data_IF_510057088529
#
_entry.id   IF_510057088529
#
_cell.length_a   1.000
_cell.length_b   1.000
_cell.length_c   1.000
_cell.angle_alpha   90.00
_cell.angle_beta   90.00
_cell.angle_gamma   90.00
#
_symmetry.space_group_name_H-M   'P 1'
#
loop_
_entity.id
_entity.type
_entity.pdbx_description
1 polymer ?
#
# COMPACT_ATOMS: atom_id res chain seq x y z
N UNK A 1 3.50 30.01 -3.33
CA UNK A 1 4.12 28.82 -2.69
C UNK A 1 5.21 28.87 -1.57
N UNK A 2 4.57 29.47 -0.56
CA UNK A 2 5.70 29.74 0.61
C UNK A 2 5.76 28.98 2.01
N UNK A 3 4.53 28.84 1.99
CA UNK A 3 4.19 28.36 3.92
C UNK A 3 4.50 27.06 4.48
N UNK A 4 4.27 26.23 3.54
CA UNK A 4 4.71 24.55 3.55
C UNK A 4 6.15 23.86 4.01
N UNK A 5 7.11 25.08 3.59
CA UNK A 5 8.39 24.60 4.16
C UNK A 5 8.88 25.03 5.65
N UNK A 6 7.89 26.12 6.08
CA UNK A 6 8.53 26.45 7.73
C UNK A 6 7.74 26.21 8.56
N UNK A 7 6.87 25.47 8.23
CA UNK A 7 5.90 24.54 9.70
C UNK A 7 7.13 23.50 10.11
N UNK A 8 7.88 22.92 9.63
CA UNK A 8 9.41 21.94 10.81
C UNK A 8 10.05 22.98 11.53
N UNK A 9 10.54 24.55 10.99
CA UNK A 9 11.25 25.29 11.92
C UNK A 9 10.29 25.91 12.91
N UNK A 10 8.96 25.95 13.08
CA UNK A 10 8.17 26.66 13.80
C UNK A 10 8.29 25.94 15.46
N UNK A 11 8.74 24.70 15.68
CA UNK A 11 8.65 23.92 16.48
C UNK A 11 7.41 23.70 17.27
N UNK A 12 6.57 23.59 16.25
CA UNK A 12 4.55 23.12 16.34
C UNK A 12 5.07 21.42 16.38
N UNK A 13 5.73 20.91 15.75
CA UNK A 13 5.90 19.61 15.48
C UNK A 13 6.19 18.41 17.18
N UNK A 14 6.86 19.22 17.72
CA UNK A 14 7.13 18.33 19.02
C UNK A 14 5.90 19.08 19.99
N UNK A 15 5.44 20.22 19.93
CA UNK A 15 4.15 20.18 21.01
C UNK A 15 2.82 19.85 20.50
N UNK A 16 2.65 19.54 19.14
CA UNK A 16 1.65 18.47 18.96
C UNK A 16 1.83 17.43 19.43
N UNK A 17 2.95 16.46 19.21
CA UNK A 17 3.43 15.22 19.90
C UNK A 17 3.73 14.98 21.62
N UNK A 18 3.62 16.03 21.98
CA UNK A 18 3.80 16.46 23.52
C UNK A 18 2.21 16.40 24.05
N UNK A 19 1.22 17.22 23.16
CA UNK A 19 -0.32 17.32 23.31
C UNK A 19 -0.81 16.25 22.97
N UNK A 20 -0.40 15.26 21.64
CA UNK A 20 -1.17 14.13 21.56
C UNK A 20 -0.91 13.17 23.15
N UNK A 21 0.46 13.11 23.67
CA UNK A 21 0.46 12.14 25.03
C UNK A 21 -0.79 12.75 26.03
N UNK A 22 -1.21 13.74 26.08
CA UNK A 22 -2.15 14.51 27.16
C UNK A 22 -3.38 14.41 27.10
N UNK A 23 -3.88 13.50 25.79
CA UNK A 23 -5.14 13.66 25.33
C UNK A 23 -6.09 12.60 26.01
N UNK A 24 -7.23 13.52 26.45
CA UNK A 24 -8.02 12.63 27.18
C UNK A 24 -9.41 12.68 26.60
N UNK A 25 -10.13 13.15 25.86
CA UNK A 25 -10.89 13.87 24.99
C UNK A 25 -11.04 13.14 23.46
N UNK A 26 -12.01 12.25 23.11
CA UNK A 26 -12.32 11.21 22.13
C UNK A 26 -11.99 12.23 20.66
N UNK A 27 -13.06 13.72 20.55
CA UNK A 27 -13.31 14.62 19.61
C UNK A 27 -11.09 15.34 19.34
N UNK A 28 -10.53 15.48 20.64
CA UNK A 28 -9.37 15.62 20.23
C UNK A 28 -8.42 14.70 20.05
N UNK A 29 -8.14 13.89 20.19
CA UNK A 29 -7.66 12.65 19.62
C UNK A 29 -7.62 12.38 18.09
N UNK A 30 -9.22 12.76 17.70
CA UNK A 30 -9.42 12.88 16.09
C UNK A 30 -8.97 14.13 15.77
N UNK A 31 -9.18 14.77 15.78
CA UNK A 31 -8.85 16.11 15.55
C UNK A 31 -7.22 16.12 15.24
N UNK A 32 -6.24 15.46 16.05
CA UNK A 32 -5.16 15.11 16.34
C UNK A 32 -4.05 14.22 14.85
N UNK A 33 -5.54 13.12 15.23
CA UNK A 33 -5.15 12.05 13.61
C UNK A 33 -5.54 12.81 13.03
N UNK A 34 -6.22 13.22 12.71
CA UNK A 34 -6.62 14.40 10.93
C UNK A 34 -5.27 15.28 10.23
N UNK A 35 -4.84 16.25 11.66
CA UNK A 35 -3.95 16.55 11.47
C UNK A 35 -2.17 15.83 11.57
N UNK A 36 -1.97 14.77 12.38
CA UNK A 36 -0.92 14.25 11.83
C UNK A 36 -0.91 13.47 10.39
N UNK A 37 -1.99 13.05 10.16
CA UNK A 37 -2.37 12.83 8.83
C UNK A 37 -1.42 13.88 7.48
N UNK A 38 -2.33 14.81 7.58
CA UNK A 38 -2.15 15.89 7.13
C UNK A 38 -0.55 16.26 6.75
N UNK A 39 -0.20 16.29 8.19
CA UNK A 39 1.48 16.75 8.31
C UNK A 39 2.06 15.58 7.61
N UNK A 40 1.56 14.59 7.55
CA UNK A 40 2.83 13.04 7.22
C UNK A 40 2.83 13.19 5.87
N UNK A 41 1.84 14.23 4.81
CA UNK A 41 2.18 13.58 4.19
C UNK A 41 2.96 14.64 2.93
N UNK A 42 3.61 15.65 4.03
CA UNK A 42 4.67 16.32 3.32
C UNK A 42 6.24 15.65 4.18
N UNK A 43 6.93 15.74 3.41
CA UNK A 43 7.94 14.58 3.60
C UNK A 43 8.87 15.07 4.24
N UNK A 44 9.13 16.36 4.56
CA UNK A 44 10.16 16.98 4.89
C UNK A 44 9.50 17.14 6.52
N UNK A 45 8.12 17.18 6.93
CA UNK A 45 7.62 17.21 8.26
C UNK A 45 7.64 15.50 8.87
N UNK A 46 7.19 14.49 8.20
CA UNK A 46 6.96 13.31 7.92
C UNK A 46 8.56 13.08 8.71
N UNK A 47 9.94 13.19 7.99
CA UNK A 47 11.15 13.24 8.62
C UNK A 47 11.71 13.99 9.58
N UNK A 48 11.17 14.90 9.95
CA UNK A 48 11.71 15.88 11.82
C UNK A 48 10.42 14.90 12.51
N UNK A 49 9.08 14.33 11.76
CA UNK A 49 8.84 13.73 13.12
C UNK A 49 9.55 12.66 13.53
N UNK A 50 9.88 11.85 13.10
CA UNK A 50 10.45 10.88 13.11
C UNK A 50 12.00 10.70 14.12
N UNK A 51 12.13 12.24 14.42
CA UNK A 51 13.25 12.36 14.82
C UNK A 51 13.05 12.96 16.56
N UNK A 52 11.52 13.06 16.86
CA UNK A 52 10.79 13.21 18.21
C UNK A 52 10.52 12.03 19.06
N UNK A 53 11.09 12.23 19.88
CA UNK A 53 11.35 10.76 20.81
C UNK A 53 9.51 10.45 21.60
N UNK A 54 8.86 11.34 21.83
CA UNK A 54 7.10 11.03 21.81
C UNK A 54 6.43 11.48 21.08
N UNK A 55 6.52 11.43 19.28
CA UNK A 55 5.63 10.54 18.41
C UNK A 55 5.16 9.49 18.76
N UNK A 56 5.63 8.65 18.69
CA UNK A 56 4.65 7.38 18.67
C UNK A 56 3.91 6.62 19.55
N UNK A 57 4.29 7.52 21.30
CA UNK A 57 3.67 7.29 22.26
C UNK A 57 2.43 8.26 22.09
N UNK A 58 2.83 9.52 21.94
CA UNK A 58 1.41 10.39 21.60
C UNK A 58 0.88 9.36 20.65
N UNK A 59 0.82 9.42 19.41
CA UNK A 59 0.30 8.96 18.67
C UNK A 59 -0.25 7.39 18.53
N UNK A 60 0.27 6.56 19.45
CA UNK A 60 -0.49 5.33 20.13
C UNK A 60 -1.95 5.94 21.67
N UNK A 61 -1.51 6.67 22.06
CA UNK A 61 -2.23 6.97 22.61
C UNK A 61 -4.04 8.00 22.08
N UNK A 62 -4.02 8.50 20.82
CA UNK A 62 -4.69 8.83 20.22
C UNK A 62 -5.21 7.53 19.04
N UNK A 63 -5.17 7.15 18.90
CA UNK A 63 -5.16 5.84 17.98
C UNK A 63 -5.88 5.07 18.67
N UNK A 64 -5.58 4.38 20.25
CA UNK A 64 -5.80 3.47 21.14
C UNK A 64 -7.84 3.80 21.10
N UNK A 65 -8.05 5.60 21.13
CA UNK A 65 -9.57 6.08 21.67
C UNK A 65 -9.92 6.03 20.48
N UNK A 66 -9.52 5.98 19.43
CA UNK A 66 -10.50 6.38 18.21
C UNK A 66 -9.99 5.12 16.63
N UNK A 67 -10.43 4.10 17.51
CA UNK A 67 -10.15 2.73 16.36
C UNK A 67 -10.76 2.66 15.08
N UNK A 68 -11.90 3.50 15.06
CA UNK A 68 -12.58 3.66 13.49
C UNK A 68 -12.09 5.08 12.62
N UNK A 69 -10.96 5.26 13.00
CA UNK A 69 -10.16 6.32 11.83
C UNK A 69 -8.36 5.41 11.47
N UNK A 70 -8.50 3.94 12.08
CA UNK A 70 -8.01 3.27 11.37
C UNK A 70 -7.57 3.67 9.59
N UNK A 71 -8.77 4.41 8.64
CA UNK A 71 -7.52 4.46 7.45
C UNK A 71 -6.71 5.67 7.79
N UNK A 72 -7.03 7.08 8.48
CA UNK A 72 -6.58 7.95 8.42
C UNK A 72 -5.48 7.49 9.06
N UNK A 73 -5.10 6.92 10.01
CA UNK A 73 -3.68 6.65 11.61
C UNK A 73 -2.62 5.94 10.64
N UNK A 74 -3.51 4.72 9.72
CA UNK A 74 -2.63 3.59 9.22
C UNK A 74 -1.63 4.23 8.10
N UNK A 75 -2.36 5.60 7.34
CA UNK A 75 -2.27 6.11 6.28
C UNK A 75 -1.09 6.99 6.60
N UNK A 76 -1.16 7.84 8.10
CA UNK A 76 -0.20 9.16 8.54
C UNK A 76 1.07 7.81 8.97
N UNK A 77 0.86 6.59 9.52
CA UNK A 77 1.86 5.65 9.80
C UNK A 77 3.08 5.21 8.80
N UNK A 78 2.27 4.97 7.56
CA UNK A 78 2.97 4.36 6.10
C UNK A 78 3.70 5.42 6.13
N UNK A 79 3.08 6.72 5.39
CA UNK A 79 3.89 8.05 5.48
C UNK A 79 5.41 8.34 6.26
N UNK A 80 4.99 8.19 7.66
CA UNK A 80 6.33 8.48 8.68
C UNK A 80 7.01 7.21 8.52
N UNK A 81 6.92 6.12 8.16
CA UNK A 81 7.59 4.90 8.44
C UNK A 81 8.52 5.01 7.27
N UNK A 82 7.67 5.37 5.95
CA UNK A 82 8.86 5.85 4.79
C UNK A 82 10.08 6.76 5.27
N UNK A 83 10.05 7.18 6.25
CA UNK A 83 11.02 8.41 6.67
C UNK A 83 11.60 7.32 7.94
N UNK A 84 11.56 6.65 8.07
CA UNK A 84 11.73 5.75 9.67
C UNK A 84 13.37 6.22 9.68
N UNK A 85 13.89 6.59 10.72
CA UNK A 85 15.15 6.69 11.12
C UNK A 85 15.27 5.45 12.68
N UNK A 86 16.77 5.81 12.87
CA UNK A 86 16.95 4.90 14.34
C UNK A 86 16.06 5.15 15.22
N UNK A 87 15.60 6.46 15.66
CA UNK A 87 15.02 6.70 17.04
C UNK A 87 13.64 6.20 16.57
N UNK A 88 12.48 6.66 15.43
CA UNK A 88 11.72 6.02 15.43
C UNK A 88 11.18 4.46 15.32
N UNK A 89 12.43 3.67 14.46
CA UNK A 89 12.42 2.16 15.06
C UNK A 89 12.19 1.84 16.60
N UNK A 90 13.29 2.39 17.39
CA UNK A 90 13.40 2.21 18.91
C UNK A 90 12.51 2.36 19.16
N UNK A 91 11.65 3.52 19.34
CA UNK A 91 10.37 3.98 19.80
C UNK A 91 9.22 2.79 19.54
N UNK A 92 9.06 2.58 18.18
CA UNK A 92 8.31 1.83 17.90
C UNK A 92 8.40 0.38 18.46
N UNK A 93 9.45 -0.26 18.44
CA UNK A 93 9.98 -1.47 19.41
C UNK A 93 9.70 -1.11 20.67
N UNK A 94 9.80 0.00 21.71
CA UNK A 94 9.79 -0.09 22.74
C UNK A 94 8.50 0.20 23.22
N UNK A 95 7.55 1.06 22.98
CA UNK A 95 6.07 1.85 22.84
C UNK A 95 4.82 0.28 23.03
N UNK A 96 5.62 -0.57 22.94
CA UNK A 96 3.84 -1.60 22.54
C UNK A 96 2.62 -1.28 21.18
N UNK A 97 4.36 -0.79 20.23
CA UNK A 97 3.32 -0.08 18.94
C UNK A 97 3.01 -1.02 18.17
N UNK A 98 3.78 -2.50 18.00
CA UNK A 98 4.60 -3.57 17.67
C UNK A 98 2.88 -4.62 17.56
N UNK A 99 2.84 -4.33 18.94
CA UNK A 99 1.53 -5.66 19.74
C UNK A 99 0.25 -4.84 19.00
N UNK A 100 0.39 -3.68 18.92
CA UNK A 100 -1.28 -2.78 19.06
C UNK A 100 -1.22 -3.06 17.14
N UNK A 101 -0.58 -3.05 16.60
CA UNK A 101 -0.17 -3.02 14.69
C UNK A 101 -0.57 -4.68 14.90
N UNK A 102 -0.16 -5.72 15.34
CA UNK A 102 -0.34 -7.00 15.10
C UNK A 102 -2.12 -7.21 15.32
N UNK A 103 -2.35 -6.56 16.63
CA UNK A 103 -3.81 -6.70 17.38
C UNK A 103 -4.71 -6.10 16.16
N UNK A 104 -4.34 -5.14 15.23
CA UNK A 104 -4.79 -4.57 14.58
C UNK A 104 -5.24 -5.58 13.38
N UNK A 105 -4.07 -5.75 12.53
CA UNK A 105 -4.05 -6.72 11.63
C UNK A 105 -4.81 -7.95 11.87
N UNK A 106 -5.07 -8.14 13.09
CA UNK A 106 -6.04 -9.52 13.11
C UNK A 106 -7.18 -9.42 13.16
N UNK A 107 -7.99 -8.11 13.80
CA UNK A 107 -9.26 -7.40 13.97
C UNK A 107 -10.15 -7.25 12.41
N UNK A 108 -11.28 -7.56 12.86
CA UNK A 108 -12.46 -7.21 11.62
C UNK A 108 -11.99 -5.42 11.19
N UNK A 109 -11.93 -4.12 12.25
CA UNK A 109 -11.83 -3.22 12.13
C UNK A 109 -13.59 -2.88 11.62
N UNK A 110 -13.98 -2.75 12.61
CA UNK A 110 -15.31 -2.43 12.35
C UNK A 110 -15.64 -0.55 12.50
N UNK A 111 -16.63 -0.31 11.59
CA UNK A 111 -16.65 1.12 11.00
C UNK A 111 -15.91 1.63 10.17
N UNK A 112 -14.82 1.07 9.95
CA UNK A 112 -13.89 1.62 8.60
C UNK A 112 -14.59 1.33 8.01
N UNK A 113 -14.35 2.66 6.76
CA UNK A 113 -14.68 2.50 5.43
C UNK A 113 -14.06 1.55 4.52
N UNK A 114 -12.49 1.16 4.78
CA UNK A 114 -12.29 0.65 4.16
C UNK A 114 -10.78 -0.51 4.72
N UNK A 115 -10.84 -1.33 5.39
CA UNK A 115 -10.00 -2.10 6.22
C UNK A 115 -8.90 -2.63 5.66
N UNK A 116 -9.24 -3.30 4.71
CA UNK A 116 -8.00 -3.99 3.46
C UNK A 116 -6.68 -3.04 3.74
N UNK A 117 -7.21 -2.04 2.63
CA UNK A 117 -6.60 -0.41 2.50
C UNK A 117 -5.21 -0.33 4.04
N UNK A 118 -6.21 -0.34 4.60
CA UNK A 118 -5.33 0.25 6.61
C UNK A 118 -4.75 -1.11 6.68
N UNK A 119 -4.93 -2.28 6.53
CA UNK A 119 -4.10 -3.63 6.86
C UNK A 119 -3.15 -3.58 6.11
N UNK A 120 -3.13 -3.08 4.83
CA UNK A 120 -1.86 -3.06 3.95
C UNK A 120 -1.27 -1.97 4.68
N UNK A 121 -1.30 -0.67 4.56
CA UNK A 121 -0.52 0.47 4.99
C UNK A 121 -0.02 -0.26 6.43
N UNK A 122 -0.44 -0.79 7.51
CA UNK A 122 0.06 -1.29 8.36
C UNK A 122 1.16 -2.21 8.05
N UNK A 123 1.01 -2.46 6.99
CA UNK A 123 2.18 -4.24 6.94
C UNK A 123 3.07 -3.34 6.03
N UNK A 124 2.56 -2.52 5.58
CA UNK A 124 3.95 -1.53 4.67
C UNK A 124 4.82 -0.71 6.02
N UNK A 125 3.93 -0.20 6.75
CA UNK A 125 4.89 0.53 7.96
C UNK A 125 5.76 -0.37 8.67
N UNK A 126 5.08 -1.64 9.31
CA UNK A 126 6.01 -2.71 9.79
C UNK A 126 7.08 -3.25 8.93
N UNK A 127 7.04 -3.64 7.23
CA UNK A 127 7.96 -3.60 6.56
C UNK A 127 9.12 -2.88 6.37
N UNK A 128 8.73 -1.35 6.86
CA UNK A 128 9.53 -0.18 6.49
C UNK A 128 10.46 -0.17 7.86
N UNK A 129 9.94 -0.65 8.78
CA UNK A 129 10.70 -0.36 9.83
C UNK A 129 12.02 -1.13 10.53
N UNK A 130 11.13 -2.19 9.37
CA UNK A 130 12.29 -3.89 9.54
C UNK A 130 13.49 -3.29 8.45
N UNK A 131 13.52 -2.13 7.52
CA UNK A 131 14.60 -2.38 6.94
C UNK A 131 15.75 -1.34 7.74
N UNK A 132 15.42 -0.84 9.22
CA UNK A 132 16.20 -0.05 9.95
C UNK A 132 17.46 -0.97 10.07
N UNK A 133 18.73 -0.59 10.03
CA UNK A 133 20.16 -1.26 10.14
C UNK A 133 20.54 -0.88 11.68
N UNK A 134 19.24 -0.82 12.25
CA UNK A 134 19.96 -0.76 13.95
C UNK A 134 19.32 -1.60 14.73
N UNK A 135 18.04 -1.73 14.52
CA UNK A 135 17.09 -1.98 15.37
C UNK A 135 16.07 -2.85 14.51
N UNK A 136 15.85 -3.05 12.92
CA UNK A 136 15.46 -3.72 12.40
C UNK A 136 15.30 -4.77 12.29
N UNK A 137 16.59 -5.79 12.41
CA UNK A 137 16.20 -7.05 12.63
C UNK A 137 15.52 -7.34 14.30
N UNK A 138 16.11 -6.54 15.42
CA UNK A 138 15.04 -6.98 16.24
C UNK A 138 13.81 -6.98 16.07
N UNK A 139 13.00 -5.93 15.38
CA UNK A 139 11.75 -5.51 15.38
C UNK A 139 10.89 -7.16 14.54
N UNK A 140 12.18 -7.36 13.40
CA UNK A 140 11.62 -8.36 12.94
C UNK A 140 11.11 -9.91 13.59
N UNK A 141 12.61 -10.21 14.39
CA UNK A 141 12.46 -10.93 15.29
C UNK A 141 10.94 -11.15 15.74
N UNK A 142 10.44 -10.03 16.72
CA UNK A 142 9.23 -9.59 17.07
C UNK A 142 8.20 -10.06 16.24
N UNK A 143 8.26 -9.38 15.29
CA UNK A 143 6.99 -9.64 14.24
C UNK A 143 7.17 -11.32 13.92
N UNK A 144 8.16 -11.65 13.71
CA UNK A 144 8.49 -13.52 13.31
C UNK A 144 7.51 -14.30 14.11
N UNK A 145 7.51 -14.29 15.30
CA UNK A 145 6.22 -14.58 16.76
C UNK A 145 5.44 -14.84 16.13
N UNK A 146 4.72 -13.56 15.83
CA UNK A 146 3.48 -13.75 15.36
C UNK A 146 2.51 -14.58 14.34
N UNK A 147 2.13 -15.47 14.83
CA UNK A 147 1.05 -15.91 13.44
C UNK A 147 0.99 -15.34 12.37
N UNK A 148 0.24 -14.08 12.90
CA UNK A 148 -0.47 -13.26 12.34
C UNK A 148 0.16 -12.55 11.15
N UNK A 149 1.46 -12.06 11.60
CA UNK A 149 2.38 -11.66 10.29
C UNK A 149 2.59 -12.48 9.38
N UNK A 150 2.81 -13.89 9.63
CA UNK A 150 3.18 -14.80 8.20
C UNK A 150 2.54 -14.25 7.22
N UNK A 151 1.19 -14.17 7.78
CA UNK A 151 -0.06 -13.47 6.71
C UNK A 151 0.48 -12.34 5.95
N UNK A 152 1.31 -11.95 6.73
CA UNK A 152 1.11 -10.05 5.38
C UNK A 152 3.08 -9.76 5.27
N UNK A 153 3.39 -10.66 5.93
CA UNK A 153 4.92 -10.19 5.57
C UNK A 153 5.38 -10.56 4.10
N UNK A 154 4.58 -11.43 2.85
CA UNK A 154 4.96 -11.96 1.67
C UNK A 154 3.95 -11.28 0.78
N UNK A 155 2.87 -10.70 1.14
CA UNK A 155 1.86 -9.96 0.90
C UNK A 155 2.40 -8.47 -0.26
N UNK A 156 2.27 -8.55 -1.59
CA UNK A 156 2.67 -7.85 -2.41
C UNK A 156 1.20 -6.85 -2.63
N UNK A 157 0.85 -5.54 -2.29
CA UNK A 157 -0.31 -4.95 -2.29
C UNK A 157 -0.71 -4.90 -3.57
N UNK A 158 -0.27 -5.64 -5.25
CA UNK A 158 -0.73 -5.55 -6.51
C UNK A 158 -2.43 -6.83 -6.02
N UNK A 159 -2.65 -7.48 -5.07
CA UNK A 159 -3.32 -8.10 -4.65
C UNK A 159 -3.96 -8.13 -3.79
N UNK A 160 -4.98 -7.48 -3.62
CA UNK A 160 -6.25 -7.12 -3.02
C UNK A 160 -7.48 -7.52 -4.19
N UNK A 161 -7.44 -8.60 -3.84
CA UNK A 161 -8.87 -9.36 -4.41
C UNK A 161 -9.42 -9.07 -3.06
N UNK A 162 -10.33 -8.52 -3.34
CA UNK A 162 -11.63 -8.76 -2.06
C UNK A 162 -11.76 -10.64 -1.99
N UNK A 163 -11.87 -10.99 -0.95
CA UNK A 163 -12.11 -12.86 -1.02
C UNK A 163 -13.42 -12.66 -1.13
N UNK A 164 -13.24 -13.35 -2.47
CA UNK A 164 -15.11 -13.71 -3.35
C UNK A 164 -15.53 -14.93 -2.30
N UNK A 165 -16.34 -14.67 -1.37
CA UNK A 165 -17.09 -15.65 -0.97
C UNK A 165 -17.10 -17.14 -1.38
N UNK A 166 -16.38 -17.46 -0.82
CA UNK A 166 -16.39 -19.33 -1.33
C UNK A 166 -17.65 -19.71 -2.17
N UNK A 167 -17.80 -19.44 -3.43
CA UNK A 167 -18.95 -19.76 -4.29
C UNK A 167 -18.84 -21.59 -4.42
N UNK A 168 -19.84 -22.33 -3.00
CA UNK A 168 -19.90 -23.53 -3.68
C UNK A 168 -19.74 -24.47 -4.75
N UNK A 169 -19.20 -24.63 -5.16
CA UNK A 169 -18.71 -24.97 -6.56
C UNK A 169 -18.88 -26.72 -5.79
N UNK A 170 -20.22 -26.96 -6.21
CA UNK A 170 -21.25 -28.21 -6.58
C UNK A 170 -20.50 -29.27 -6.85
N UNK A 171 -21.22 -30.16 -5.66
CA UNK A 171 -20.80 -31.53 -5.68
C UNK A 171 -20.98 -32.20 -7.27
N UNK A 172 -19.67 -32.88 -7.67
CA UNK A 172 -19.73 -33.66 -8.51
C UNK A 172 -19.52 -34.83 -8.45
N UNK A 173 -20.78 -35.28 -8.36
CA UNK A 173 -21.04 -37.08 -8.36
C UNK A 173 -21.88 -37.53 -9.77
N UNK A 174 -21.20 -38.79 -10.16
CA UNK A 174 -21.46 -39.05 -11.22
C UNK A 174 -22.41 -39.70 -12.32
N UNK A 175 -22.34 -39.56 -13.60
CA UNK A 175 -23.27 -40.26 -14.62
C UNK A 175 -24.54 -40.11 -15.14
N UNK A 176 -24.58 -39.77 -16.31
CA UNK A 176 -25.85 -39.02 -17.13
C UNK A 176 -25.73 -38.58 -18.23
N UNK A 177 -25.51 -39.38 -19.46
CA UNK A 177 -25.34 -38.49 -20.71
C UNK A 177 -26.74 -37.48 -20.98
N UNK A 178 -26.07 -36.92 -22.45
CA UNK A 178 -27.46 -36.09 -23.17
C UNK A 178 -27.71 -34.37 -22.85
N UNK A 179 -27.07 -34.12 -23.54
CA UNK A 179 -27.45 -32.66 -23.97
C UNK A 179 -28.96 -32.05 -23.72
N UNK A 180 -28.61 -30.34 -23.52
CA UNK A 180 -28.84 -29.33 -24.25
C UNK A 180 -28.37 -28.42 -23.92
N UNK A 181 -27.49 -28.12 -25.63
CA UNK A 181 -26.83 -26.96 -25.96
C UNK A 181 -27.98 -25.42 -25.86
N UNK A 182 -27.48 -24.61 -25.27
CA UNK A 182 -27.95 -23.47 -25.25
C UNK A 182 -27.47 -22.44 -25.04
N UNK A 183 -26.24 -21.41 -25.68
CA UNK A 183 -25.92 -20.10 -25.11
C UNK A 183 -25.52 -19.67 -23.83
N UNK A 184 -24.33 -19.72 -23.24
CA UNK A 184 -23.17 -18.87 -23.39
C UNK A 184 -22.22 -18.59 -24.58
N UNK A 185 -21.89 -17.38 -24.52
CA UNK A 185 -20.93 -16.93 -25.72
C UNK A 185 -19.81 -16.85 -24.71
N UNK A 186 -19.02 -17.83 -25.00
CA UNK A 186 -17.27 -17.59 -24.54
C UNK A 186 -16.93 -16.81 -25.43
N UNK A 187 -16.24 -15.17 -25.19
CA UNK A 187 -15.40 -14.18 -25.94
C UNK A 187 -13.82 -15.45 -25.45
N UNK A 188 -13.17 -16.24 -25.83
CA UNK A 188 -12.20 -17.02 -25.15
C UNK A 188 -11.09 -16.36 -26.30
N UNK A 189 -10.36 -15.42 -25.91
CA UNK A 189 -8.51 -15.00 -26.50
C UNK A 189 -8.03 -15.86 -26.79
N UNK A 190 -7.79 -16.40 -27.90
CA UNK A 190 -6.78 -17.12 -29.20
C UNK A 190 -5.56 -16.68 -29.28
N UNK A 191 -4.36 -17.43 -28.87
CA UNK A 191 -3.19 -16.88 -29.09
C UNK A 191 -2.69 -16.52 -30.36
N UNK A 192 -2.13 -16.15 -31.20
CA UNK A 192 -1.77 -15.60 -32.89
C UNK A 192 -0.90 -17.04 -33.13
N UNK A 193 -1.35 -17.81 -34.32
CA UNK A 193 -0.51 -18.51 -35.01
C UNK A 193 0.92 -17.72 -35.69
N UNK A 194 1.96 -18.45 -35.48
CA UNK A 194 3.34 -17.64 -36.19
C UNK A 194 3.43 -18.26 -37.93
N UNK A 195 3.49 -16.84 -38.58
CA UNK A 195 3.92 -16.92 -39.87
C UNK A 195 3.28 -16.95 -41.31
N UNK A 196 2.20 -16.24 -41.23
CA UNK A 196 1.71 -16.00 -43.06
C UNK A 196 2.92 -15.35 -43.26
N UNK A 197 3.67 -15.53 -44.57
CA UNK A 197 4.77 -14.63 -45.35
C UNK A 197 4.31 -12.98 -46.17
N UNK A 198 4.58 -12.03 -46.15
CA UNK A 198 3.94 -11.22 -46.67
C UNK A 198 3.89 -11.15 -48.26
N UNK A 199 3.01 -10.38 -48.94
CA UNK A 199 2.18 -10.90 -50.38
C UNK A 199 2.95 -10.43 -51.19
N UNK A 200 3.66 -10.61 -52.49
CA UNK A 200 4.69 -9.82 -53.33
C UNK A 200 4.59 -8.46 -54.08
N UNK A 201 5.45 -7.93 -54.56
CA UNK A 201 5.56 -6.38 -54.72
C UNK A 201 4.79 -6.64 -56.13
N UNK A 202 3.82 -5.48 -56.75
CA UNK A 202 3.63 -5.53 -57.99
C UNK A 202 4.82 -5.21 -59.05
N UNK A 203 4.51 -6.21 -59.84
CA UNK A 203 5.37 -6.14 -61.27
C UNK A 203 4.82 -5.24 -62.59
N UNK A 204 5.96 -4.20 -62.94
CA UNK A 204 5.36 -3.44 -63.82
C UNK A 204 4.52 -3.60 -65.07
N UNK A 205 4.13 -2.44 -65.85
CA UNK A 205 3.75 -2.35 -67.04
C UNK A 205 4.37 -0.87 -67.44
N UNK A 206 5.69 -0.86 -68.60
CA UNK A 206 6.38 -0.27 -69.53
C UNK A 206 5.29 0.74 -70.42
N UNK A 207 5.75 1.67 -70.84
CA UNK A 207 7.19 1.97 -71.82
C UNK A 207 6.53 3.40 -72.29
N UNK A 208 7.80 4.50 -72.92
CA UNK A 208 9.13 4.13 -73.69
C UNK A 208 9.93 5.24 -73.25
N UNK A 209 11.39 4.97 -73.95
CA UNK A 209 12.35 6.10 -74.09
C UNK A 209 12.43 6.98 -74.87
N UNK A 210 13.51 8.11 -74.49
CA UNK A 210 14.39 8.62 -75.55
C UNK A 210 14.97 9.65 -74.72
N UNK A 211 15.90 10.64 -74.57
CA UNK A 211 17.36 10.23 -76.22
C UNK A 211 18.40 11.14 -74.76
N UNK A 212 19.46 9.63 -74.90
CA UNK A 212 20.71 9.94 -75.47
C UNK A 212 21.77 11.39 -75.09
N UNK A 213 23.10 11.19 -73.82
CA UNK A 213 24.10 11.58 -73.54
C UNK A 213 24.65 11.58 -75.09
N UNK A 214 25.28 13.05 -75.08
CA UNK A 214 26.79 13.40 -75.85
C UNK A 214 27.17 14.41 -75.27
N UNK A 215 28.46 14.45 -75.43
CA UNK A 215 29.82 13.45 -75.53
C UNK A 215 30.86 14.06 -74.91
N UNK A 216 32.06 13.46 -74.73
CA UNK A 216 33.17 13.61 -74.40
C UNK A 216 33.35 14.26 -73.04
#
# INVERSE_FOLDING_TARGET
>A
MGLSMSIPAQGYLPQLCQSMQMVNNDEVANSAIVVLNQISENSNCASVLCTIPSLIKGFLTCIRRQPEMARQWSHALKQLSNHCTHEFAEQILLSGMIDFLLHSLASSMPGVNNPAAAKAEIADALKNCCRDTQFGERISQVLQKSPIWAHYKDQRHDLFLPTITQTQAITGGPSGSESIAGYLTEGMFEPPPARIPPPPPPTSQQQPANSNNKFK
#
